data_IF_339957012840
#
_entry.id   IF_339957012840
#
_cell.length_a   1.000
_cell.length_b   1.000
_cell.length_c   1.000
_cell.angle_alpha   90.00
_cell.angle_beta   90.00
_cell.angle_gamma   90.00
#
_symmetry.space_group_name_H-M   'P 1'
#
loop_
_entity.id
_entity.type
_entity.pdbx_description
1 polymer ?
#
# COMPACT_ATOMS: atom_id res chain seq x y z
N UNK A 1 -4.97 -6.04 15.99
CA UNK A 1 -5.35 -7.85 15.26
C UNK A 1 -5.29 -9.12 15.99
N UNK A 2 -4.76 -9.32 16.91
CA UNK A 2 -5.41 -10.33 17.88
C UNK A 2 -7.16 -10.02 18.29
N UNK A 3 -7.74 -9.10 18.78
CA UNK A 3 -8.70 -8.63 19.27
C UNK A 3 -10.11 -9.09 18.16
N UNK A 4 -9.07 -8.39 16.93
CA UNK A 4 -10.38 -8.74 15.97
C UNK A 4 -10.51 -10.20 15.34
N UNK A 5 -8.98 -11.08 15.52
CA UNK A 5 -9.15 -12.27 15.38
C UNK A 5 -10.10 -12.92 16.31
N UNK A 6 -10.29 -12.79 17.73
CA UNK A 6 -10.81 -13.18 19.26
C UNK A 6 -12.36 -12.79 19.01
N UNK A 7 -12.56 -11.50 19.13
CA UNK A 7 -13.78 -11.03 19.38
C UNK A 7 -14.61 -10.19 18.23
N UNK A 8 -13.90 -10.70 16.79
CA UNK A 8 -14.75 -9.91 15.58
C UNK A 8 -15.92 -10.14 15.52
N UNK A 9 -16.47 -10.95 15.67
CA UNK A 9 -17.75 -12.11 15.88
C UNK A 9 -18.85 -11.41 16.80
N UNK A 10 -18.86 -10.82 17.66
CA UNK A 10 -18.77 -9.79 18.43
C UNK A 10 -19.92 -8.96 17.75
N UNK A 11 -21.40 -8.71 18.18
CA UNK A 11 -22.39 -7.98 17.34
C UNK A 11 -21.82 -6.65 17.17
N UNK A 12 -20.95 -6.24 18.44
CA UNK A 12 -20.74 -4.76 18.83
C UNK A 12 -19.41 -4.26 17.90
N UNK A 13 -18.37 -5.28 17.60
CA UNK A 13 -17.41 -5.23 16.49
C UNK A 13 -17.79 -5.19 15.12
N UNK A 14 -18.82 -5.81 14.83
CA UNK A 14 -19.49 -6.53 13.75
C UNK A 14 -19.55 -5.18 12.98
N UNK A 15 -20.31 -4.66 13.68
CA UNK A 15 -21.69 -3.13 13.50
C UNK A 15 -20.76 -2.36 13.27
N UNK A 16 -19.52 -1.87 13.97
CA UNK A 16 -18.56 -1.11 13.95
C UNK A 16 -18.11 -1.19 12.38
N UNK A 17 -17.47 -3.00 11.99
CA UNK A 17 -16.74 -2.68 10.82
C UNK A 17 -17.91 -3.07 9.84
N UNK A 18 -18.60 -2.98 9.89
CA UNK A 18 -19.65 -2.68 8.72
C UNK A 18 -19.76 -1.43 7.86
N UNK A 19 -19.97 -0.76 9.37
CA UNK A 19 -20.11 1.05 8.50
C UNK A 19 -18.95 1.29 8.01
N UNK A 20 -17.73 0.86 9.13
CA UNK A 20 -16.26 1.05 8.49
C UNK A 20 -16.23 0.56 6.89
N UNK A 21 -16.13 -0.85 6.55
CA UNK A 21 -15.89 -1.26 5.04
C UNK A 21 -16.73 -0.40 4.21
N UNK A 22 -17.73 0.30 4.05
CA UNK A 22 -17.76 1.46 3.03
C UNK A 22 -17.01 2.59 2.51
N UNK A 23 -16.59 2.94 4.13
CA UNK A 23 -16.10 4.17 4.26
C UNK A 23 -14.25 4.04 3.88
N UNK A 24 -13.82 2.84 4.17
CA UNK A 24 -12.69 2.46 3.36
C UNK A 24 -12.69 2.15 1.78
N UNK A 25 -13.84 2.27 1.14
CA UNK A 25 -13.96 1.48 -0.08
C UNK A 25 -13.51 3.07 -0.85
N UNK A 26 -14.59 4.05 -0.03
CA UNK A 26 -14.56 5.55 -0.24
C UNK A 26 -13.12 5.81 -0.38
N UNK A 27 -12.12 5.88 0.58
CA UNK A 27 -10.49 6.49 1.11
C UNK A 27 -10.06 5.95 0.05
N UNK A 28 -10.22 4.37 -0.24
CA UNK A 28 -9.28 3.69 -1.41
C UNK A 28 -9.44 4.92 -3.06
N UNK A 29 -10.41 5.05 -3.24
CA UNK A 29 -10.94 5.28 -4.21
C UNK A 29 -11.20 7.25 -4.33
N UNK A 30 -10.56 7.96 -2.98
CA UNK A 30 -9.97 8.79 -2.94
C UNK A 30 -8.65 9.24 -3.12
N UNK A 31 -7.38 8.27 -2.37
CA UNK A 31 -6.04 8.01 -2.89
C UNK A 31 -6.29 7.76 -3.83
N UNK A 32 -7.11 7.09 -5.10
CA UNK A 32 -6.88 6.56 -6.37
C UNK A 32 -6.64 8.45 -7.44
N UNK A 33 -7.72 8.90 -7.09
CA UNK A 33 -7.99 10.35 -6.92
C UNK A 33 -7.23 11.36 -7.01
N UNK A 34 -6.78 11.41 -5.56
CA UNK A 34 -5.81 12.22 -4.88
C UNK A 34 -4.00 12.18 -6.07
N UNK A 35 -3.91 10.69 -5.89
CA UNK A 35 -2.78 10.44 -6.47
C UNK A 35 -2.67 10.96 -8.11
N UNK A 36 -4.13 9.94 -8.96
CA UNK A 36 -4.10 10.55 -10.22
C UNK A 36 -4.25 11.82 -10.59
N UNK A 37 -4.74 12.74 -9.39
CA UNK A 37 -4.95 14.24 -9.97
C UNK A 37 -3.66 14.89 -10.22
N UNK A 38 -2.42 14.15 -9.37
CA UNK A 38 -1.09 14.65 -9.50
C UNK A 38 -0.52 14.12 -10.95
N UNK A 39 -0.16 12.43 -10.82
CA UNK A 39 0.49 11.89 -11.88
C UNK A 39 -0.35 11.91 -13.35
N UNK A 40 -1.56 12.25 -13.46
CA UNK A 40 -1.72 12.06 -15.03
C UNK A 40 -2.23 13.28 -15.41
N UNK A 41 -1.21 13.88 -15.88
CA UNK A 41 -0.98 15.21 -16.49
C UNK A 41 -1.27 15.09 -17.68
N UNK A 42 -1.43 14.20 -18.62
CA UNK A 42 -1.56 14.14 -20.19
C UNK A 42 -2.35 12.74 -20.27
N UNK A 43 -2.73 12.79 -21.86
CA UNK A 43 -3.29 11.90 -22.09
C UNK A 43 -2.92 10.20 -22.21
N UNK A 44 -1.48 10.38 -22.48
CA UNK A 44 -0.56 9.34 -22.62
C UNK A 44 -1.04 8.13 -21.39
N UNK A 45 -0.60 9.69 -20.03
CA UNK A 45 -0.40 8.67 -18.87
C UNK A 45 -1.96 7.98 -18.30
N UNK A 46 -3.12 8.75 -18.81
CA UNK A 46 -4.56 8.25 -18.88
C UNK A 46 -4.42 7.04 -19.50
N UNK A 47 -3.75 7.06 -20.64
CA UNK A 47 -3.84 5.76 -21.52
C UNK A 47 -3.29 4.24 -20.75
N UNK A 48 -2.26 5.25 -20.12
CA UNK A 48 -1.02 4.10 -19.35
C UNK A 48 -2.37 3.53 -18.34
N UNK A 49 -2.98 4.30 -17.07
CA UNK A 49 -3.65 3.84 -16.38
C UNK A 49 -4.81 3.24 -16.57
N UNK A 50 -5.80 3.26 -17.60
CA UNK A 50 -6.73 2.55 -18.26
C UNK A 50 -6.30 1.24 -18.59
N UNK A 51 -5.00 1.32 -19.11
CA UNK A 51 -4.39 -0.23 -19.81
C UNK A 51 -4.14 -1.17 -18.45
N UNK A 52 -3.36 -0.13 -17.62
CA UNK A 52 -3.10 -0.94 -16.50
C UNK A 52 -4.21 -1.57 -15.52
N UNK A 53 -5.54 -0.63 -15.80
CA UNK A 53 -6.58 -1.07 -14.86
C UNK A 53 -7.25 -2.26 -15.68
N UNK A 54 -7.27 -1.97 -16.81
CA UNK A 54 -8.16 -3.33 -18.14
C UNK A 54 -6.89 -4.96 -17.96
N UNK A 55 -5.64 -4.66 -17.85
CA UNK A 55 -4.92 -5.71 -17.82
C UNK A 55 -4.70 -6.04 -16.53
N UNK A 56 -5.06 -5.83 -15.08
CA UNK A 56 -5.00 -6.12 -14.15
C UNK A 56 -6.62 -7.01 -13.54
N UNK A 57 -7.81 -5.92 -14.05
CA UNK A 57 -9.21 -6.27 -13.70
C UNK A 57 -9.55 -7.46 -14.89
N UNK A 58 -9.65 -7.18 -16.05
CA UNK A 58 -9.90 -7.89 -17.07
C UNK A 58 -8.78 -9.85 -17.43
N UNK A 59 -8.08 -9.03 -17.51
CA UNK A 59 -6.97 -9.78 -17.85
C UNK A 59 -6.31 -10.83 -16.78
N UNK A 60 -6.75 -10.25 -15.74
CA UNK A 60 -5.98 -10.83 -14.38
C UNK A 60 -4.85 -10.85 -14.49
N UNK A 61 -3.58 -9.58 -15.65
CA UNK A 61 -2.03 -9.95 -15.25
C UNK A 61 -1.63 -9.26 -13.90
N UNK A 62 -1.04 -10.29 -13.53
CA UNK A 62 -0.11 -9.84 -12.09
C UNK A 62 0.86 -8.53 -12.12
N UNK A 63 0.63 -7.92 -11.03
CA UNK A 63 1.43 -6.55 -10.74
C UNK A 63 2.65 -6.25 -10.84
N UNK A 64 3.38 -7.64 -11.24
CA UNK A 64 4.97 -7.05 -11.29
C UNK A 64 4.85 -6.59 -12.90
N UNK A 65 4.22 -7.61 -13.39
CA UNK A 65 4.56 -7.64 -15.14
C UNK A 65 3.64 -6.28 -15.15
N UNK A 66 3.01 -5.86 -14.55
CA UNK A 66 2.11 -4.45 -15.06
C UNK A 66 3.20 -3.43 -15.08
N UNK A 67 3.74 -3.62 -13.38
CA UNK A 67 4.55 -2.32 -13.03
C UNK A 67 5.84 -2.51 -14.26
N UNK A 68 6.66 -3.54 -14.49
CA UNK A 68 7.59 -3.65 -15.42
C UNK A 68 7.18 -2.93 -16.92
N UNK A 69 6.11 -3.36 -17.56
CA UNK A 69 5.83 -3.11 -18.74
C UNK A 69 5.65 -1.20 -18.63
N UNK A 70 4.97 -0.83 -17.93
CA UNK A 70 4.98 0.89 -17.57
C UNK A 70 6.11 1.41 -17.47
N UNK A 71 7.31 1.09 -16.29
CA UNK A 71 8.87 0.97 -16.29
C UNK A 71 9.28 1.10 -18.09
N UNK A 72 9.05 0.07 -18.48
CA UNK A 72 9.66 0.25 -20.12
C UNK A 72 8.73 1.21 -20.83
N UNK A 73 7.86 1.39 -20.93
CA UNK A 73 6.82 2.20 -21.28
C UNK A 73 7.33 3.68 -21.18
N UNK A 74 7.18 3.77 -19.93
CA UNK A 74 8.27 5.12 -19.66
C UNK A 74 9.33 5.12 -20.26
N UNK A 75 10.28 4.15 -19.71
CA UNK A 75 11.81 4.30 -20.46
C UNK A 75 11.72 4.63 -21.85
N UNK A 76 10.99 3.89 -22.76
CA UNK A 76 11.27 3.98 -24.16
C UNK A 76 10.35 5.19 -24.60
N UNK A 77 9.53 5.92 -23.85
CA UNK A 77 8.57 7.00 -23.95
C UNK A 77 9.27 8.41 -23.78
N UNK A 78 10.28 8.43 -23.09
CA UNK A 78 11.58 9.42 -22.46
C UNK A 78 12.18 9.30 -23.79
N UNK A 79 12.30 8.48 -24.92
CA UNK A 79 13.47 8.59 -25.71
C UNK A 79 12.48 9.34 -26.86
N UNK A 80 11.15 9.09 -27.22
CA UNK A 80 10.43 9.70 -28.14
C UNK A 80 9.76 11.15 -27.53
N UNK A 81 9.29 11.18 -26.67
CA UNK A 81 8.34 12.33 -26.02
C UNK A 81 8.32 12.56 -24.93
N UNK A 82 9.73 13.39 -24.67
CA UNK A 82 10.73 13.46 -23.57
C UNK A 82 9.51 14.88 -22.40
N UNK A 83 8.55 15.14 -23.33
CA UNK A 83 7.77 16.25 -22.41
C UNK A 83 6.57 15.54 -21.72
N UNK A 84 6.65 14.44 -22.39
CA UNK A 84 5.30 13.64 -22.21
C UNK A 84 5.09 12.99 -20.69
N UNK A 85 6.59 12.62 -20.31
CA UNK A 85 6.98 12.14 -19.08
C UNK A 85 7.96 12.61 -18.40
N UNK A 86 7.70 14.30 -18.02
CA UNK A 86 8.47 15.25 -17.08
C UNK A 86 7.58 14.77 -15.99
N UNK A 87 7.89 14.74 -15.54
CA UNK A 87 7.20 14.48 -13.69
C UNK A 87 6.81 15.78 -13.44
N UNK A 88 5.93 16.54 -13.06
CA UNK A 88 5.88 17.80 -12.62
C UNK A 88 6.44 17.82 -10.78
N UNK A 89 7.51 19.10 -10.95
CA UNK A 89 8.58 19.01 -9.81
C UNK A 89 7.52 18.97 -8.60
N UNK A 90 7.66 17.94 -7.81
CA UNK A 90 7.03 18.04 -6.28
C UNK A 90 6.92 19.42 -5.95
N UNK A 91 6.26 20.02 -5.96
CA UNK A 91 6.08 21.74 -4.96
C UNK A 91 6.37 21.14 -3.61
N UNK A 92 7.06 20.82 -3.39
CA UNK A 92 8.04 20.91 -2.42
C UNK A 92 8.65 22.31 -2.15
N UNK A 93 8.23 23.24 -2.09
CA UNK A 93 8.94 24.68 -1.39
C UNK A 93 7.69 26.24 -1.69
N UNK A 94 6.59 25.67 -0.79
CA UNK A 94 5.97 27.55 -0.70
C UNK A 94 6.98 27.56 0.67
N UNK A 95 6.89 28.45 -0.45
CA UNK A 95 7.67 29.74 0.46
C UNK A 95 7.00 30.19 1.67
N UNK A 96 6.98 29.39 2.83
CA UNK A 96 6.99 29.59 4.25
C UNK A 96 8.19 30.11 4.67
N UNK A 97 9.14 30.55 4.69
CA UNK A 97 10.24 31.09 5.03
C UNK A 97 10.16 30.73 6.83
N UNK A 98 10.73 29.74 7.69
CA UNK A 98 10.81 29.45 8.98
C UNK A 98 11.70 30.29 9.75
N UNK A 99 12.33 31.13 8.84
CA UNK A 99 13.75 31.53 9.53
C UNK A 99 14.85 30.85 9.04
N UNK A 100 16.21 30.75 9.38
CA UNK A 100 17.07 29.91 9.12
C UNK A 100 17.38 29.34 9.98
N UNK A 101 17.33 27.48 9.50
CA UNK A 101 17.44 26.32 10.11
C UNK A 101 18.69 26.25 11.23
N UNK A 102 18.76 25.75 12.12
CA UNK A 102 20.34 25.14 12.39
C UNK A 102 20.92 23.91 11.65
N UNK A 103 19.87 23.31 10.87
CA UNK A 103 20.50 22.24 9.73
C UNK A 103 19.62 23.16 8.80
N UNK A 104 20.49 23.32 7.54
CA UNK A 104 19.74 24.08 6.59
C UNK A 104 20.55 23.50 5.37
N UNK A 105 20.29 23.41 3.64
CA UNK A 105 20.68 23.25 2.73
C UNK A 105 21.98 23.79 2.85
N UNK A 106 22.15 24.82 3.23
CA UNK A 106 24.12 24.77 3.50
C UNK A 106 24.92 24.12 4.52
N UNK A 107 24.27 23.39 5.43
CA UNK A 107 25.12 22.85 6.14
C UNK A 107 25.88 21.82 5.82
N UNK A 108 27.07 21.47 5.53
CA UNK A 108 28.40 20.41 5.07
C UNK A 108 27.74 19.53 5.41
N UNK A 109 27.63 18.58 4.70
CA UNK A 109 27.19 17.10 4.98
C UNK A 109 28.55 16.37 6.01
N UNK A 110 27.91 15.82 7.08
CA UNK A 110 28.77 15.19 7.85
C UNK A 110 29.78 13.86 7.22
N UNK A 111 30.77 13.70 7.51
CA UNK A 111 31.60 12.72 7.09
C UNK A 111 31.12 11.78 7.11
N UNK A 112 30.39 11.42 8.04
CA UNK A 112 29.62 9.74 8.13
C UNK A 112 28.02 9.75 6.90
N UNK A 113 27.99 10.95 6.34
CA UNK A 113 26.86 11.33 5.47
C UNK A 113 27.42 11.15 4.49
N UNK A 114 28.30 11.45 3.93
CA UNK A 114 29.99 11.17 2.28
C UNK A 114 29.73 9.92 2.07
N UNK A 115 28.89 9.54 0.52
CA UNK A 115 29.18 8.60 -0.06
C UNK A 115 30.96 8.10 0.10
N UNK A 116 30.51 6.55 0.68
CA UNK A 116 31.68 5.98 0.00
C UNK A 116 30.94 4.22 -0.24
N UNK A 117 32.00 3.69 -1.27
CA UNK A 117 31.72 2.43 -1.56
C UNK A 117 31.61 1.38 -0.68
N UNK A 118 32.89 1.67 0.35
CA UNK A 118 33.02 0.22 1.39
C UNK A 118 31.95 0.76 2.34
N UNK A 119 31.27 2.05 2.70
CA UNK A 119 30.18 1.54 3.27
C UNK A 119 28.95 1.17 2.81
N UNK A 120 28.41 1.25 1.24
CA UNK A 120 27.25 1.20 0.50
C UNK A 120 27.73 -0.97 0.13
N UNK A 121 28.75 -0.92 0.18
CA UNK A 121 29.01 -2.80 0.16
C UNK A 121 28.48 -3.34 1.29
N UNK A 122 29.50 -2.52 2.45
CA UNK A 122 28.90 -3.21 4.61
C UNK A 122 27.68 -2.76 4.47
N UNK A 123 26.75 -2.14 4.00
CA UNK A 123 25.72 -1.83 4.18
C UNK A 123 24.25 -3.12 3.46
N UNK A 124 24.92 -3.43 2.44
CA UNK A 124 24.57 -4.16 1.19
C UNK A 124 24.64 -5.81 1.80
N UNK A 125 26.20 -6.11 2.71
CA UNK A 125 26.21 -7.42 2.59
C UNK A 125 25.37 -7.28 4.29
N UNK A 126 25.64 -6.62 4.68
CA UNK A 126 24.55 -6.70 5.95
C UNK A 126 23.24 -7.25 6.29
N UNK A 127 22.95 -6.52 5.26
CA UNK A 127 20.81 -6.64 5.16
C UNK A 127 21.09 -7.71 4.58
N UNK A 128 21.42 -7.85 3.14
CA UNK A 128 21.30 -9.21 2.30
C UNK A 128 21.76 -10.44 3.05
N UNK A 129 22.50 -10.02 4.34
CA UNK A 129 23.37 -10.94 4.95
C UNK A 129 21.83 -11.71 6.22
N UNK A 130 21.33 -10.41 6.64
CA UNK A 130 20.35 -10.15 7.39
C UNK A 130 19.15 -11.19 7.18
N UNK A 131 18.81 -10.72 5.58
CA UNK A 131 17.39 -11.23 4.80
C UNK A 131 17.75 -12.95 4.64
N UNK A 132 18.98 -12.94 4.37
CA UNK A 132 19.51 -14.24 3.83
C UNK A 132 19.56 -15.57 5.48
N UNK A 133 20.00 -14.66 6.38
CA UNK A 133 20.04 -15.67 7.52
C UNK A 133 18.78 -16.08 7.99
N UNK A 134 17.64 -15.02 7.84
CA UNK A 134 16.59 -15.00 8.61
C UNK A 134 15.40 -15.71 7.45
N UNK A 135 15.73 -15.64 6.36
CA UNK A 135 14.65 -16.47 5.11
C UNK A 135 15.34 -18.47 5.80
N UNK A 136 17.04 -18.24 5.86
CA UNK A 136 17.05 -20.50 5.83
C UNK A 136 16.56 -20.16 7.61
N UNK A 137 16.27 -19.62 8.47
CA UNK A 137 15.78 -20.13 9.56
C UNK A 137 14.14 -19.98 9.59
N UNK A 138 13.22 -19.70 8.51
CA UNK A 138 12.04 -19.96 8.54
C UNK A 138 12.07 -21.45 7.70
N UNK A 139 11.57 -22.34 9.01
CA UNK A 139 11.43 -23.77 8.81
C UNK A 139 9.91 -24.43 7.64
N UNK A 140 8.58 -23.05 8.22
CA UNK A 140 7.44 -23.11 7.69
C UNK A 140 7.26 -22.59 6.54
N UNK A 141 6.54 -23.19 5.66
CA UNK A 141 6.15 -22.89 4.04
C UNK A 141 5.68 -21.51 4.35
N UNK A 142 5.02 -21.14 5.27
CA UNK A 142 4.22 -20.44 4.85
C UNK A 142 4.55 -18.96 5.80
N UNK A 143 5.54 -19.03 6.63
CA UNK A 143 6.59 -18.01 6.85
C UNK A 143 7.51 -18.00 5.71
N UNK A 144 8.48 -18.96 5.07
CA UNK A 144 8.82 -18.61 4.00
C UNK A 144 8.65 -17.94 2.58
N UNK A 145 7.19 -18.52 2.39
CA UNK A 145 6.06 -17.54 1.10
C UNK A 145 6.22 -16.60 1.04
N UNK A 146 5.52 -15.59 2.79
CA UNK A 146 5.70 -14.57 3.58
C UNK A 146 7.06 -13.50 3.45
N UNK A 147 8.39 -14.07 3.36
CA UNK A 147 9.04 -13.91 3.28
C UNK A 147 10.15 -13.27 1.81
N UNK A 148 9.51 -13.95 1.07
CA UNK A 148 9.53 -14.41 -0.25
C UNK A 148 8.89 -13.02 -0.92
N UNK A 149 7.56 -13.06 -0.19
CA UNK A 149 6.45 -12.31 -1.16
C UNK A 149 6.66 -10.80 -0.92
N UNK A 150 6.91 -10.64 0.87
CA UNK A 150 6.87 -9.58 1.11
C UNK A 150 8.49 -8.55 1.05
N UNK A 151 9.58 -9.52 0.36
CA UNK A 151 10.54 -9.05 -0.30
C UNK A 151 10.72 -8.74 -1.67
N UNK A 152 9.80 -9.49 -2.23
CA UNK A 152 9.13 -9.01 -3.61
C UNK A 152 8.43 -8.07 -3.77
N UNK A 153 7.55 -7.77 -3.29
CA UNK A 153 6.91 -6.44 -2.89
C UNK A 153 7.45 -5.55 -2.44
N UNK A 154 8.31 -5.35 -1.58
CA UNK A 154 9.19 -4.27 -1.23
C UNK A 154 9.83 -4.01 -2.79
N UNK A 155 10.66 -4.61 -3.33
CA UNK A 155 11.08 -4.39 -4.29
C UNK A 155 10.77 -4.28 -5.75
N UNK A 156 9.21 -4.21 -5.86
CA UNK A 156 8.92 -4.07 -7.07
C UNK A 156 7.22 -2.57 -6.72
N UNK A 157 7.18 -2.44 -5.85
CA UNK A 157 5.92 -1.70 -5.73
C UNK A 157 6.99 -0.36 -5.55
N UNK A 158 6.40 0.83 -6.52
CA UNK A 158 6.78 2.32 -6.33
C UNK A 158 5.41 3.10 -6.28
N UNK A 159 5.54 3.88 -5.94
CA UNK A 159 4.09 5.36 -5.90
C UNK A 159 3.44 5.05 -4.45
N UNK A 160 3.99 4.60 -3.39
CA UNK A 160 4.29 5.35 -1.66
C UNK A 160 2.53 3.93 -1.27
N UNK A 161 2.51 4.30 -0.01
CA UNK A 161 1.85 2.58 0.58
C UNK A 161 0.20 2.81 0.05
N UNK A 162 -0.33 3.47 -0.71
CA UNK A 162 -1.44 3.38 -1.13
C UNK A 162 -1.06 1.93 -2.86
N UNK A 163 0.13 2.13 -3.01
CA UNK A 163 0.51 1.66 -4.22
C UNK A 163 0.81 0.11 -4.36
N UNK A 164 1.07 -0.25 -3.17
CA UNK A 164 1.66 -1.16 -2.76
C UNK A 164 0.27 -2.80 -2.17
N UNK A 165 -0.91 -1.74 -2.27
CA UNK A 165 -2.34 -2.91 -1.67
C UNK A 165 -2.79 -3.72 -2.37
N UNK A 166 -2.85 -3.20 -4.06
CA UNK A 166 -3.65 -4.70 -4.96
C UNK A 166 -2.34 -5.73 -5.50
N UNK A 167 -1.58 -5.40 -4.46
CA UNK A 167 -0.24 -6.43 -4.71
C UNK A 167 -0.23 -7.19 -3.55
N UNK A 168 -0.08 -6.79 -2.61
CA UNK A 168 -0.99 -7.40 -1.46
C UNK A 168 -2.21 -8.34 -1.21
N UNK A 169 -3.06 -7.26 -1.26
CA UNK A 169 -4.18 -7.98 -2.28
C UNK A 169 -4.06 -9.70 -2.89
N UNK A 170 -3.57 -8.92 -4.03
CA UNK A 170 -3.37 -10.32 -5.28
C UNK A 170 -2.83 -12.10 -4.26
N UNK A 171 -1.37 -11.36 -3.93
CA UNK A 171 -0.45 -12.16 -3.43
C UNK A 171 -1.27 -12.59 -2.11
N UNK A 172 -2.14 -11.97 -0.92
CA UNK A 172 -2.45 -12.39 0.41
C UNK A 172 -3.80 -13.01 0.01
N UNK A 173 -4.74 -12.65 -0.49
CA UNK A 173 -6.04 -12.72 -0.72
C UNK A 173 -6.10 -13.94 -1.87
N UNK A 174 -6.35 -13.54 -3.13
CA UNK A 174 -6.34 -14.42 -4.71
C UNK A 174 -4.93 -15.12 -4.46
N UNK A 175 -3.83 -15.47 -4.10
CA UNK A 175 -2.55 -16.42 -4.64
C UNK A 175 -2.39 -17.45 -3.32
N UNK A 176 -2.26 -16.88 -2.32
CA UNK A 176 -1.71 -17.46 -0.87
C UNK A 176 -3.18 -17.73 -0.02
N UNK A 177 -4.27 -17.14 -0.24
CA UNK A 177 -5.02 -17.23 0.77
C UNK A 177 -4.82 -17.10 2.04
N UNK A 178 -4.15 -16.11 2.44
CA UNK A 178 -3.72 -15.90 3.60
C UNK A 178 -4.85 -15.17 4.55
N UNK A 179 -5.74 -14.46 3.58
CA UNK A 179 -6.53 -13.87 4.15
C UNK A 179 -8.14 -13.83 3.14
N UNK A 180 -9.23 -13.78 3.68
CA UNK A 180 -10.35 -13.54 2.90
C UNK A 180 -10.20 -11.78 2.36
N UNK A 181 -11.30 -11.62 1.10
CA UNK A 181 -11.46 -10.35 0.90
C UNK A 181 -12.36 -9.11 1.72
N UNK A 182 -13.01 -9.45 2.56
CA UNK A 182 -13.35 -9.23 4.36
C UNK A 182 -12.38 -8.63 4.77
N UNK A 183 -11.61 -10.00 5.71
CA UNK A 183 -10.23 -9.80 6.64
C UNK A 183 -9.09 -8.45 6.05
N UNK A 184 -8.84 -8.41 4.62
CA UNK A 184 -8.18 -7.36 3.84
C UNK A 184 -8.73 -6.30 3.81
N UNK A 185 -10.03 -5.84 3.73
CA UNK A 185 -10.76 -4.95 4.04
C UNK A 185 -11.05 -4.53 5.49
N UNK A 186 -11.03 -5.60 6.06
CA UNK A 186 -11.06 -4.80 7.81
C UNK A 186 -9.65 -4.10 8.35
N UNK A 187 -8.68 -5.46 7.80
CA UNK A 187 -7.13 -4.72 8.18
C UNK A 187 -7.03 -3.66 7.69
N UNK A 188 -7.35 -3.07 6.23
CA UNK A 188 -7.23 -1.79 5.88
C UNK A 188 -7.96 -0.52 6.40
N UNK A 189 -9.03 -0.72 7.03
CA UNK A 189 -10.03 0.07 7.92
C UNK A 189 -9.36 0.17 9.04
N UNK A 190 -8.72 -0.84 10.14
CA UNK A 190 -7.82 -0.61 11.21
C UNK A 190 -6.82 0.06 10.61
N UNK A 191 -5.88 -0.22 9.59
CA UNK A 191 -4.72 0.38 9.08
C UNK A 191 -4.64 1.89 8.93
N UNK A 192 -6.15 2.34 8.46
CA UNK A 192 -6.49 3.57 8.18
C UNK A 192 -6.89 4.79 9.86
N UNK A 193 -7.58 3.86 10.62
CA UNK A 193 -7.52 4.73 12.00
C UNK A 193 -6.68 4.60 12.68
N UNK A 194 -5.16 3.54 12.64
CA UNK A 194 -3.98 4.01 13.65
C UNK A 194 -2.95 5.12 12.70
N UNK A 195 -2.97 6.24 13.95
CA UNK A 195 -1.67 7.25 13.44
C UNK A 195 -0.92 6.59 12.86
N UNK A 196 -0.03 6.50 11.79
CA UNK A 196 0.86 5.71 11.21
C UNK A 196 1.19 5.99 9.49
N UNK A 197 1.86 4.99 9.15
CA UNK A 197 2.02 5.02 7.87
C UNK A 197 0.67 3.73 7.68
N UNK A 198 0.02 3.99 6.13
CA UNK A 198 -0.61 2.67 5.61
C UNK A 198 -0.14 1.45 5.43
N UNK A 199 1.15 1.23 5.11
CA UNK A 199 2.02 -0.11 4.59
C UNK A 199 2.19 -0.54 6.04
N UNK A 200 1.83 -0.02 7.43
CA UNK A 200 1.48 -1.09 8.18
C UNK A 200 0.47 -2.34 8.12
N UNK A 201 -0.32 -2.09 7.73
CA UNK A 201 -1.32 -3.14 7.22
C UNK A 201 -0.72 -4.90 7.02
N UNK A 202 0.83 -4.62 6.45
CA UNK A 202 1.49 -5.97 6.15
C UNK A 202 1.88 -6.59 7.35
N UNK A 203 1.42 -6.18 8.55
CA UNK A 203 1.87 -6.25 9.44
C UNK A 203 0.61 -7.14 10.30
N UNK A 204 -0.55 -6.62 10.18
CA UNK A 204 -1.82 -7.19 9.81
C UNK A 204 -2.17 -8.24 9.07
N UNK A 205 -1.58 -8.65 7.74
CA UNK A 205 -1.91 -9.51 6.94
C UNK A 205 -0.79 -10.44 7.07
N UNK A 206 0.16 -10.51 7.48
CA UNK A 206 1.13 -11.25 8.27
C UNK A 206 0.53 -12.24 9.50
N UNK A 207 0.22 -11.67 10.77
CA UNK A 207 -0.53 -11.70 11.59
C UNK A 207 -1.66 -13.13 11.18
N UNK A 208 -2.61 -12.22 9.92
CA UNK A 208 -4.08 -13.22 9.93
C UNK A 208 -4.05 -14.31 9.56
N UNK A 209 -2.69 -14.47 7.97
CA UNK A 209 -2.16 -15.16 7.46
C UNK A 209 -1.00 -16.97 8.18
N UNK A 210 -0.72 -15.84 8.89
CA UNK A 210 0.07 -16.92 9.91
C UNK A 210 -0.84 -17.84 11.07
N UNK A 211 -2.08 -17.02 11.93
CA UNK A 211 -2.95 -17.56 12.38
C UNK A 211 -3.96 -18.39 11.68
N UNK A 212 -4.46 -17.91 10.36
CA UNK A 212 -5.33 -18.62 9.57
C UNK A 212 -4.84 -20.06 9.28
N UNK A 213 -3.15 -20.16 8.86
CA UNK A 213 -3.06 -21.34 8.76
C UNK A 213 -2.65 -21.94 9.82
N UNK A 214 -3.00 -21.71 10.72
CA UNK A 214 -2.21 -21.74 12.13
C UNK A 214 -0.87 -23.33 12.21
N UNK A 215 -0.25 -21.96 11.83
CA UNK A 215 1.10 -22.46 11.38
C UNK A 215 2.07 -23.26 12.37
N UNK A 216 1.67 -23.14 13.55
CA UNK A 216 2.02 -23.67 15.19
C UNK A 216 0.90 -24.78 16.37
N UNK A 217 0.03 -25.32 14.95
CA UNK A 217 -1.04 -26.00 15.51
C UNK A 217 -2.21 -24.97 16.10
N UNK A 218 -3.41 -25.25 17.03
CA UNK A 218 -4.52 -24.62 17.09
C UNK A 218 -4.10 -24.14 18.56
N UNK A 219 -3.44 -24.37 19.23
CA UNK A 219 -2.95 -24.43 20.79
C UNK A 219 -2.50 -22.96 20.26
N UNK A 220 -1.71 -22.22 19.64
CA UNK A 220 -0.42 -21.48 19.71
C UNK A 220 -1.03 -20.60 18.68
N UNK A 221 -1.82 -20.18 18.50
CA UNK A 221 -2.29 -19.16 17.27
C UNK A 221 -2.08 -17.85 17.34
N UNK A 222 -1.51 -17.46 18.63
CA UNK A 222 -1.07 -15.82 19.31
C UNK A 222 0.19 -15.72 18.80
N UNK A 223 0.57 -17.26 18.89
CA UNK A 223 2.64 -16.90 18.58
C UNK A 223 2.80 -16.85 17.48
N UNK A 224 1.66 -17.94 16.62
CA UNK A 224 1.67 -17.67 15.44
C UNK A 224 1.42 -16.42 14.28
N UNK A 225 0.36 -15.53 14.69
CA UNK A 225 0.28 -14.70 14.34
C UNK A 225 1.52 -13.48 14.73
N UNK A 226 1.87 -13.74 15.58
CA UNK A 226 3.41 -12.17 16.14
C UNK A 226 4.72 -13.45 15.64
N UNK A 227 4.68 -14.37 14.61
CA UNK A 227 5.53 -14.83 13.93
C UNK A 227 5.46 -14.42 12.26
N UNK A 228 3.87 -14.57 11.77
CA UNK A 228 3.52 -14.29 10.55
C UNK A 228 4.15 -12.68 10.34
N UNK A 229 3.53 -11.34 11.77
CA UNK A 229 3.68 -10.33 11.64
C UNK A 229 5.09 -9.68 11.52
N UNK A 230 6.15 -10.34 12.34
CA UNK A 230 7.33 -10.35 12.57
C UNK A 230 7.99 -10.45 10.69
N UNK A 231 7.75 -11.74 10.36
CA UNK A 231 8.33 -12.07 9.12
C UNK A 231 7.82 -11.10 7.41
N UNK A 232 6.51 -10.59 8.18
CA UNK A 232 6.01 -9.74 7.29
C UNK A 232 6.67 -8.03 7.06
N UNK A 233 6.89 -7.82 8.62
CA UNK A 233 7.38 -6.00 8.87
C UNK A 233 8.70 -6.57 8.32
N UNK A 234 9.51 -7.71 8.56
CA UNK A 234 11.01 -7.69 8.53
C UNK A 234 11.15 -7.55 7.29
N UNK A 235 10.62 -8.44 6.36
CA UNK A 235 11.11 -8.59 4.63
C UNK A 235 10.30 -7.26 3.96
N UNK A 236 9.31 -6.50 4.40
CA UNK A 236 8.73 -5.53 3.77
C UNK A 236 9.82 -3.86 4.20
N UNK A 237 10.25 -4.15 5.06
CA UNK A 237 11.28 -3.18 5.61
C UNK A 237 12.54 -3.21 5.10
N UNK A 238 13.32 -4.09 5.27
CA UNK A 238 14.74 -4.35 5.26
C UNK A 238 14.81 -4.21 3.97
N UNK A 239 14.26 -5.07 3.27
CA UNK A 239 14.61 -3.85 1.38
C UNK A 239 14.33 -2.23 1.12
N UNK A 240 13.58 -1.63 1.77
CA UNK A 240 13.23 -0.04 1.61
C UNK A 240 14.53 0.32 2.64
N UNK A 241 14.95 -0.48 3.55
CA UNK A 241 15.70 0.32 4.69
C UNK A 241 17.37 0.44 3.89
N UNK A 242 17.13 -0.56 3.04
CA UNK A 242 18.66 -1.17 1.98
C UNK A 242 18.44 -0.09 0.96
N UNK A 243 17.61 0.69 0.52
CA UNK A 243 17.47 1.04 -0.59
C UNK A 243 17.37 2.62 -0.14
N UNK A 244 17.40 2.88 1.33
CA UNK A 244 17.36 4.26 1.31
C UNK A 244 19.01 4.46 1.90
N UNK A 245 19.85 3.51 2.69
CA UNK A 245 21.01 3.57 3.07
C UNK A 245 22.39 3.38 1.63
N UNK A 246 21.78 2.54 0.36
CA UNK A 246 22.51 2.15 -0.24
C UNK A 246 22.10 3.36 -1.40
N UNK A 247 21.07 3.82 -1.89
CA UNK A 247 20.47 4.35 -2.70
C UNK A 247 20.68 5.89 -2.61
N UNK A 248 20.19 6.36 -1.17
CA UNK A 248 20.35 8.22 -0.84
C UNK A 248 21.28 9.01 -1.83
N UNK A 249 22.54 8.33 -1.54
CA UNK A 249 23.54 9.39 -2.65
C UNK A 249 23.43 9.31 -4.11
N UNK A 250 22.60 8.01 -4.98
CA UNK A 250 22.24 8.06 -5.77
C UNK A 250 20.78 8.47 -6.36
N UNK A 251 19.86 8.37 -5.74
CA UNK A 251 18.73 9.26 -5.81
C UNK A 251 18.73 10.78 -5.57
N UNK A 252 19.81 11.34 -4.95
CA UNK A 252 20.02 12.43 -4.88
C UNK A 252 20.42 12.62 -6.14
N UNK A 253 22.07 12.68 -6.75
CA UNK A 253 22.53 12.48 -7.66
C UNK A 253 21.44 12.17 -9.48
N UNK A 254 20.52 11.99 -9.04
CA UNK A 254 19.22 11.14 -10.22
C UNK A 254 18.23 12.17 -10.19
N UNK A 255 18.29 12.96 -9.64
CA UNK A 255 17.50 14.05 -9.06
C UNK A 255 16.83 15.15 -10.07
N UNK A 256 16.42 14.67 -11.06
CA UNK A 256 16.11 15.91 -11.97
C UNK A 256 16.30 14.95 -13.36
N UNK A 257 17.25 14.00 -13.81
CA UNK A 257 17.34 13.36 -14.87
C UNK A 257 16.35 12.43 -15.47
N UNK A 258 15.92 13.09 -16.54
CA UNK A 258 14.53 12.76 -17.49
C UNK A 258 14.56 10.68 -17.45
N UNK A 259 15.87 10.26 -17.28
CA UNK A 259 15.58 8.71 -17.31
C UNK A 259 15.25 7.82 -16.11
N UNK A 260 15.46 8.83 -15.24
CA UNK A 260 14.96 7.96 -14.16
C UNK A 260 13.61 8.34 -13.81
N UNK A 261 12.94 9.71 -14.20
CA UNK A 261 11.72 10.26 -13.91
C UNK A 261 10.71 9.64 -14.68
N UNK A 262 10.77 9.63 -16.20
CA UNK A 262 10.06 9.12 -17.26
C UNK A 262 9.48 7.51 -16.54
N UNK A 263 10.55 6.21 -16.34
CA UNK A 263 9.50 5.38 -15.83
C UNK A 263 8.88 5.37 -14.70
N UNK A 264 9.19 5.94 -13.54
CA UNK A 264 8.69 6.48 -12.49
C UNK A 264 7.09 7.21 -12.73
N UNK A 265 7.41 8.25 -13.83
CA UNK A 265 5.73 8.60 -13.95
C UNK A 265 4.74 7.49 -14.61
N UNK A 266 5.68 6.70 -15.40
CA UNK A 266 4.57 5.78 -16.10
C UNK A 266 4.43 4.72 -15.30
N UNK A 267 5.12 4.19 -14.48
CA UNK A 267 4.86 3.38 -13.01
C UNK A 267 3.88 3.77 -11.96
N UNK A 268 3.76 5.27 -12.14
CA UNK A 268 2.77 6.19 -10.77
C UNK A 268 1.51 5.98 -11.56
N UNK A 269 1.66 6.34 -12.94
CA UNK A 269 0.18 6.02 -13.72
C UNK A 269 -0.58 5.08 -13.82
N UNK A 270 -0.02 3.83 -14.29
CA UNK A 270 -0.06 2.46 -14.11
C UNK A 270 -1.01 1.96 -12.56
N UNK A 271 0.22 2.24 -11.66
CA UNK A 271 -0.41 2.20 -9.85
C UNK A 271 -2.07 3.22 -9.96
N UNK A 272 -2.40 4.20 -10.33
CA UNK A 272 -3.54 4.94 -10.09
C UNK A 272 -4.13 3.94 -10.93
N UNK A 273 -4.66 3.52 -11.80
CA UNK A 273 -5.21 2.21 -12.52
C UNK A 273 -5.26 0.88 -11.88
N UNK A 274 -4.99 0.50 -11.16
CA UNK A 274 -4.31 -0.16 -10.16
C UNK A 274 -5.07 -0.74 -8.95
N UNK A 275 -4.88 0.74 -8.08
CA UNK A 275 -5.59 1.06 -7.32
C UNK A 275 -6.89 1.47 -7.57
N UNK A 276 -7.52 2.36 -8.52
CA UNK A 276 -8.93 2.03 -9.62
C UNK A 276 -9.04 0.45 -9.39
N UNK A 277 -8.82 -0.84 -9.55
CA UNK A 277 -9.39 -1.84 -9.45
C UNK A 277 -9.33 -1.90 -8.25
N UNK A 278 -9.03 -1.99 -7.22
CA UNK A 278 -8.67 -2.30 -5.80
C UNK A 278 -10.14 -1.64 -5.10
N UNK A 279 -10.25 -0.36 -5.93
CA UNK A 279 -11.75 0.35 -5.31
C UNK A 279 -12.78 -0.29 -5.66
N UNK A 280 -12.65 -0.42 -6.79
CA UNK A 280 -13.84 -1.74 -7.71
C UNK A 280 -14.31 -2.90 -7.36
N UNK A 281 -13.14 -3.50 -6.78
CA UNK A 281 -13.06 -5.00 -6.13
C UNK A 281 -13.62 -5.12 -4.75
N UNK A 282 -13.98 -4.03 -3.93
CA UNK A 282 -14.15 -3.69 -2.52
C UNK A 282 -15.36 -3.17 -2.34
N UNK A 283 -15.73 -1.95 -3.89
CA UNK A 283 -17.05 -1.46 -3.84
C UNK A 283 -17.96 -3.12 -4.48
N UNK A 284 -17.47 -3.86 -5.05
CA UNK A 284 -18.08 -5.53 -5.23
C UNK A 284 -18.64 -5.87 -3.93
N UNK A 285 -17.56 -6.11 -3.01
CA UNK A 285 -17.99 -6.89 -2.03
C UNK A 285 -18.58 -6.35 -0.81
N UNK A 286 -18.46 -4.88 -0.66
CA UNK A 286 -19.07 -4.08 0.70
C UNK A 286 -20.41 -4.01 -0.49
N UNK A 287 -21.14 -3.78 -1.33
CA UNK A 287 -22.27 -3.16 -2.05
C UNK A 287 -22.92 -4.44 -2.77
N UNK A 288 -22.97 -5.45 -2.74
CA UNK A 288 -23.35 -6.88 -3.07
C UNK A 288 -22.55 -8.21 -2.41
N UNK A 289 -22.56 -7.92 -0.96
CA UNK A 289 -21.70 -8.80 -0.15
C UNK A 289 -22.54 -10.29 -0.25
N UNK A 290 -21.95 -11.38 -0.59
CA UNK A 290 -21.73 -12.67 -1.56
C UNK A 290 -22.64 -13.17 -2.11
N UNK A 291 -22.54 -11.69 -3.52
CA UNK A 291 -23.22 -11.70 -5.01
C UNK A 291 -25.21 -11.37 -4.65
N UNK A 292 -25.12 -10.87 -3.25
CA UNK A 292 -26.92 -10.97 -3.02
C UNK A 292 -27.02 -9.49 -3.38
N UNK A 293 -28.57 -9.09 -3.07
CA UNK A 293 -28.83 -7.80 -3.28
C UNK A 293 -28.09 -6.47 -3.10
N UNK A 294 -28.36 -5.35 -3.45
CA UNK A 294 -27.41 -4.29 -3.09
C UNK A 294 -28.07 -3.99 -1.90
N UNK A 295 -26.88 -3.67 -1.04
CA UNK A 295 -26.66 -3.46 0.34
C UNK A 295 -26.95 -1.50 0.59
N UNK A 296 -28.53 -1.23 0.64
CA UNK A 296 -28.56 -0.16 0.24
C UNK A 296 -27.80 0.92 1.62
N UNK A 297 -28.05 0.78 2.73
CA UNK A 297 -27.49 0.90 4.12
C UNK A 297 -25.79 0.89 3.73
N UNK A 298 -25.17 0.37 3.70
CA UNK A 298 -23.81 0.43 2.92
C UNK A 298 -23.49 0.92 1.55
N UNK A 299 -24.27 1.02 1.01
CA UNK A 299 -24.02 2.25 -0.23
C UNK A 299 -24.33 3.69 0.08
N UNK A 300 -25.34 4.10 0.77
CA UNK A 300 -25.33 5.35 1.52
C UNK A 300 -24.25 6.18 2.31
N UNK A 301 -23.75 4.52 3.06
CA UNK A 301 -22.88 5.35 3.92
C UNK A 301 -21.25 5.30 3.09
N UNK A 302 -21.51 4.92 2.03
CA UNK A 302 -20.27 4.64 0.96
C UNK A 302 -20.20 6.13 0.54
N UNK A 303 -21.43 6.51 -0.25
CA UNK A 303 -21.44 7.47 -0.90
C UNK A 303 -21.12 9.19 -0.17
N UNK A 304 -21.98 8.71 1.16
CA UNK A 304 -22.02 9.86 2.30
C UNK A 304 -20.17 10.28 2.68
N UNK A 305 -19.55 8.96 2.96
CA UNK A 305 -18.38 8.88 3.27
C UNK A 305 -17.55 9.59 1.89
N UNK A 306 -18.27 9.14 0.43
CA UNK A 306 -17.24 9.84 -0.45
C UNK A 306 -17.14 11.37 -0.81
N UNK A 307 -18.65 11.82 -0.64
CA UNK A 307 -19.03 12.92 -0.59
C UNK A 307 -18.32 13.90 0.91
N UNK A 308 -18.14 13.35 1.60
CA UNK A 308 -17.55 14.17 2.67
C UNK A 308 -15.97 14.26 2.79
N UNK A 309 -15.29 13.13 1.97
CA UNK A 309 -14.13 13.58 1.81
C UNK A 309 -13.08 14.42 0.11
N UNK A 310 -14.20 14.19 -0.69
CA UNK A 310 -14.23 14.90 -1.95
C UNK A 310 -14.40 16.35 -2.02
N UNK A 311 -15.69 16.66 -1.61
CA UNK A 311 -16.46 17.84 -1.67
C UNK A 311 -15.96 18.76 -0.56
N UNK A 312 -16.18 17.75 1.08
CA UNK A 312 -15.95 18.46 2.20
C UNK A 312 -14.33 18.58 2.89
N UNK A 313 -13.87 17.37 2.28
CA UNK A 313 -12.39 17.67 2.87
C UNK A 313 -12.12 17.35 4.10
N UNK A 314 -13.15 16.34 4.91
CA UNK A 314 -13.25 15.86 5.85
C UNK A 314 -11.86 14.69 6.08
N UNK A 315 -11.37 15.28 7.78
CA UNK A 315 -10.07 14.08 7.54
C UNK A 315 -10.39 12.75 7.81
N UNK A 316 -9.82 12.04 7.16
CA UNK A 316 -10.14 10.18 6.97
C UNK A 316 -10.32 9.86 8.24
N UNK A 317 -9.71 9.80 9.24
CA UNK A 317 -10.02 9.61 11.06
C UNK A 317 -11.38 10.12 11.36
N UNK A 318 -12.10 11.14 10.94
CA UNK A 318 -13.38 11.66 11.24
C UNK A 318 -14.10 11.26 10.41
N UNK A 319 -13.97 11.10 9.33
CA UNK A 319 -14.96 9.96 8.18
C UNK A 319 -15.02 8.54 9.27
N UNK A 320 -14.33 7.52 9.05
CA UNK A 320 -14.12 6.43 9.78
C UNK A 320 -14.70 6.46 11.29
N UNK A 321 -14.67 7.67 11.77
CA UNK A 321 -15.13 7.61 13.32
C UNK A 321 -16.52 7.80 13.05
N UNK A 322 -16.97 8.42 12.29
CA UNK A 322 -18.23 8.38 11.82
C UNK A 322 -19.07 7.24 11.41
N UNK A 323 -18.40 6.82 10.30
CA UNK A 323 -18.90 5.78 9.85
C UNK A 323 -19.19 4.41 10.79
N UNK A 324 -18.28 4.16 11.57
CA UNK A 324 -18.19 3.28 12.65
C UNK A 324 -19.45 3.75 14.28
N UNK A 325 -19.48 4.85 14.45
CA UNK A 325 -20.83 5.24 15.37
C UNK A 325 -21.87 4.72 14.10
N UNK A 326 -22.63 4.90 13.13
CA UNK A 326 -23.43 4.83 12.16
C UNK A 326 -23.46 3.47 12.12
N UNK A 327 -22.64 2.35 11.99
CA UNK A 327 -22.71 1.00 11.87
C UNK A 327 -22.78 0.38 13.19
N UNK A 328 -22.17 0.76 14.12
CA UNK A 328 -22.59 0.22 15.54
C UNK A 328 -24.22 0.61 16.30
N UNK A 329 -24.69 2.32 15.70
CA UNK A 329 -25.74 2.62 16.28
C UNK A 329 -27.05 1.77 15.29
N UNK A 330 -26.92 1.69 13.94
CA UNK A 330 -27.72 0.41 13.21
C UNK A 330 -27.97 -0.98 14.04
N UNK A 331 -26.50 -1.73 14.42
CA UNK A 331 -26.73 -2.67 14.55
C UNK A 331 -27.01 -2.82 16.09
N UNK A 332 -27.40 -1.70 16.94
CA UNK A 332 -28.06 -1.47 18.34
C UNK A 332 -29.14 -1.50 18.03
N UNK A 333 -30.04 -0.82 17.06
CA UNK A 333 -31.09 -0.35 16.46
C UNK A 333 -32.10 -1.66 16.05
N UNK A 334 -31.37 -2.19 15.65
CA UNK A 334 -31.72 -3.56 14.31
C UNK A 334 -31.76 -4.74 15.21
#
# INVERSE_FOLDING_TARGET
>A
TWVYLTYGDVSAVTGILYGIKPAVTAIVLFAAYRIGSKALSNNILRAIAVAAFIAIFALKIPFPYIVLSAALVGFLGAKFSPDTFKMGAHHGDGETGYGPALIDDNTPVPDHAKFKWSRLISFAVVGIGIGISVMSLLSDPVLHDMGEFFTKAAMVTFGGAYAVLPYIYQGGVDQYAWLTSTQMMDGLALGETTPGPLIMVVAFVGFVGAWTKEIFGPDALLLAGFAGASVATLFTFLPSFLFIFLGGPGVEATRGDLKFSAPLSAVTAAVVGVIINLAVFFAKNVLWPNGADLDWVATLIGVAAFVALFRFKIGIMSVIAACAVIGLTLTVLV
#
